data_IF_871855345142
#
_entry.id   IF_871855345142
#
_cell.length_a   1.000
_cell.length_b   1.000
_cell.length_c   1.000
_cell.angle_alpha   90.00
_cell.angle_beta   90.00
_cell.angle_gamma   90.00
#
_symmetry.space_group_name_H-M   'P 1'
#
loop_
_entity.id
_entity.type
_entity.pdbx_description
1 polymer ?
#
# COMPACT_ATOMS: atom_id res chain seq x y z
N UNK A 1 5.20 15.36 -9.23
CA UNK A 1 5.51 14.89 -7.69
C UNK A 1 4.68 13.66 -7.86
N UNK A 2 5.43 13.04 -7.19
CA UNK A 2 3.76 12.06 -6.32
C UNK A 2 3.53 11.91 -5.04
N UNK A 3 2.61 11.65 -4.99
CA UNK A 3 1.78 11.60 -3.54
C UNK A 3 1.94 10.79 -2.91
N UNK A 4 1.94 10.26 -1.70
CA UNK A 4 1.77 9.35 -1.19
C UNK A 4 1.32 10.13 0.51
N UNK A 5 0.19 9.18 0.68
CA UNK A 5 -0.37 9.44 2.44
C UNK A 5 -0.16 8.31 3.07
N UNK A 6 0.38 8.95 4.53
CA UNK A 6 0.65 7.85 5.40
C UNK A 6 -0.92 8.13 6.26
N UNK A 7 -1.79 7.44 7.01
CA UNK A 7 -2.64 7.62 7.45
C UNK A 7 -2.52 6.73 8.76
N UNK A 8 -2.88 6.85 10.02
CA UNK A 8 -3.21 6.14 11.41
C UNK A 8 -4.86 6.10 11.36
N UNK A 9 -5.26 4.94 11.38
CA UNK A 9 -6.70 4.75 11.22
C UNK A 9 -7.26 3.55 12.16
N UNK A 10 -8.61 3.36 11.97
CA UNK A 10 -9.60 2.61 12.70
C UNK A 10 -9.33 1.41 13.18
N UNK A 11 -7.86 0.95 13.77
CA UNK A 11 -7.58 -0.32 13.85
C UNK A 11 -7.21 -1.03 12.98
N UNK A 12 -7.23 -0.43 11.55
CA UNK A 12 -6.80 -1.64 10.36
C UNK A 12 -5.64 -1.15 9.76
N UNK A 13 -5.11 -2.23 9.22
CA UNK A 13 -4.18 -1.90 8.09
C UNK A 13 -4.26 -2.29 7.00
N UNK A 14 -3.29 -1.81 5.61
CA UNK A 14 -3.93 -1.99 3.99
C UNK A 14 -3.14 -0.88 3.12
N UNK A 15 -3.04 -1.19 2.45
CA UNK A 15 -2.48 0.08 1.28
C UNK A 15 -3.70 0.34 0.03
N UNK A 16 -3.84 1.16 -0.25
CA UNK A 16 -4.41 2.11 -1.12
C UNK A 16 -4.05 2.34 -2.23
N UNK A 17 -4.69 2.22 -3.65
CA UNK A 17 -3.92 2.89 -4.81
C UNK A 17 -4.99 3.53 -5.38
N UNK A 18 -4.76 5.18 -5.84
CA UNK A 18 -5.65 5.77 -6.43
C UNK A 18 -5.17 6.05 -8.19
N UNK A 19 -5.73 5.44 -8.85
CA UNK A 19 -5.15 5.41 -10.21
C UNK A 19 -5.99 5.36 -11.11
N UNK A 20 -5.71 5.74 -12.92
CA UNK A 20 -6.74 5.86 -13.61
C UNK A 20 -6.25 4.27 -13.72
N UNK A 21 -7.50 3.51 -14.16
CA UNK A 21 -7.51 1.85 -15.06
C UNK A 21 -7.03 2.10 -16.17
N UNK A 22 -7.08 2.72 -16.80
CA UNK A 22 -6.59 3.10 -18.25
C UNK A 22 -5.16 3.36 -18.10
N UNK A 23 -4.57 3.86 -17.44
CA UNK A 23 -3.11 4.28 -17.48
C UNK A 23 -2.65 3.69 -16.43
N UNK A 24 -1.80 2.68 -16.16
CA UNK A 24 -1.32 1.69 -14.69
C UNK A 24 -0.54 2.73 -14.50
N UNK A 25 0.47 3.30 -15.42
CA UNK A 25 1.77 3.86 -14.84
C UNK A 25 1.62 5.03 -14.60
N UNK A 26 0.63 5.96 -15.22
CA UNK A 26 0.42 7.42 -14.82
C UNK A 26 1.22 7.93 -13.59
N UNK A 27 1.77 9.00 -13.23
CA UNK A 27 2.45 9.94 -12.75
C UNK A 27 1.41 10.74 -12.01
N UNK A 28 0.42 10.59 -11.99
CA UNK A 28 -1.26 11.02 -11.17
C UNK A 28 -1.24 10.06 -10.04
N UNK A 29 -0.99 8.69 -10.44
CA UNK A 29 -1.25 7.99 -9.44
C UNK A 29 -0.40 7.95 -8.07
N UNK A 30 -1.93 7.60 -6.83
CA UNK A 30 -1.67 7.90 -5.85
C UNK A 30 -1.53 7.16 -4.68
N UNK A 31 -0.78 6.77 -3.57
CA UNK A 31 -0.64 5.47 -2.74
C UNK A 31 -1.17 5.80 -1.23
N UNK A 32 -1.85 5.23 -0.83
CA UNK A 32 -1.95 5.44 0.79
C UNK A 32 -1.73 4.00 1.61
N UNK A 33 -1.21 4.44 2.68
CA UNK A 33 -0.91 3.54 3.48
C UNK A 33 -1.27 3.73 4.55
N UNK A 34 -2.35 2.52 5.39
CA UNK A 34 -2.91 2.91 6.44
C UNK A 34 -2.84 1.88 7.52
N UNK A 35 -1.99 2.43 8.47
CA UNK A 35 -1.48 1.77 9.90
C UNK A 35 -2.57 1.59 10.75
N UNK A 36 -2.54 0.70 11.75
CA UNK A 36 -2.82 0.81 12.64
C UNK A 36 -2.66 1.58 14.11
N UNK A 37 -3.43 1.28 15.22
CA UNK A 37 -2.55 1.56 16.73
C UNK A 37 -1.99 0.37 17.46
N UNK A 38 -0.72 0.74 17.74
CA UNK A 38 -0.20 -0.65 18.38
C UNK A 38 -0.30 -1.24 19.60
N UNK A 39 -1.50 -0.59 20.22
CA UNK A 39 -2.20 -0.42 21.65
C UNK A 39 -3.51 -0.31 21.81
N UNK A 40 -4.66 -0.18 20.54
CA UNK A 40 -6.04 -0.23 20.59
C UNK A 40 -6.09 -1.70 20.46
N UNK A 41 -7.25 -2.03 20.39
CA UNK A 41 -8.15 -3.11 20.58
C UNK A 41 -8.16 -3.27 19.04
N UNK A 42 -7.54 -4.88 18.18
CA UNK A 42 -8.16 -4.74 17.19
C UNK A 42 -9.48 -5.08 16.44
N UNK A 43 -9.60 -4.83 15.31
CA UNK A 43 -10.78 -4.68 14.79
C UNK A 43 -11.25 -5.77 14.45
N UNK A 44 -12.81 -6.19 15.16
CA UNK A 44 -13.64 -7.35 15.20
C UNK A 44 -13.42 -7.85 13.73
N UNK A 45 -13.38 -9.46 13.51
CA UNK A 45 -12.94 -9.98 11.87
C UNK A 45 -14.41 -9.78 11.18
N UNK A 46 -15.63 -9.58 11.90
CA UNK A 46 -17.09 -9.21 10.99
C UNK A 46 -16.84 -7.67 10.53
N UNK A 47 -16.32 -6.83 11.00
CA UNK A 47 -16.00 -5.49 10.00
C UNK A 47 -15.07 -5.39 9.03
N UNK A 48 -14.12 -6.02 9.48
CA UNK A 48 -13.41 -6.03 8.51
C UNK A 48 -13.52 -6.90 6.85
N UNK A 49 -14.39 -8.03 7.19
CA UNK A 49 -15.64 -8.38 6.01
C UNK A 49 -16.22 -7.46 5.35
N UNK A 50 -17.04 -6.76 6.42
CA UNK A 50 -17.75 -5.62 5.90
C UNK A 50 -17.22 -4.63 4.95
N UNK A 51 -15.95 -4.20 5.68
CA UNK A 51 -14.59 -3.07 4.76
C UNK A 51 -14.52 -3.82 3.69
N UNK A 52 -13.98 -5.29 3.83
CA UNK A 52 -13.15 -5.81 2.07
C UNK A 52 -14.33 -5.87 1.52
N UNK A 53 -15.51 -6.03 1.53
CA UNK A 53 -16.35 -6.22 0.60
C UNK A 53 -17.35 -5.07 -0.27
N UNK A 54 -16.63 -4.02 0.59
CA UNK A 54 -16.98 -2.90 0.00
C UNK A 54 -16.64 -2.66 -1.57
N UNK A 55 -17.76 -2.55 -2.07
CA UNK A 55 -17.21 -1.81 -3.91
C UNK A 55 -16.68 -0.44 -3.62
N UNK A 56 -16.09 -1.11 -4.82
CA UNK A 56 -14.83 -0.07 -5.13
C UNK A 56 -15.51 1.39 -5.46
N UNK A 57 -15.05 2.50 -4.88
CA UNK A 57 -15.30 3.61 -5.09
C UNK A 57 -14.44 4.38 -6.25
N UNK A 58 -15.19 5.08 -7.21
CA UNK A 58 -14.99 5.87 -8.32
C UNK A 58 -15.12 7.31 -8.04
N UNK A 59 -14.19 8.13 -7.79
CA UNK A 59 -14.32 9.58 -7.54
C UNK A 59 -14.16 10.59 -9.10
N UNK A 60 -15.63 10.46 -8.95
CA UNK A 60 -15.85 11.67 -10.04
C UNK A 60 -14.93 12.87 -10.83
N UNK A 61 -14.39 13.14 -11.57
CA UNK A 61 -13.99 14.59 -11.87
C UNK A 61 -14.29 15.43 -11.64
N UNK A 62 -15.96 15.94 -11.67
CA UNK A 62 -16.82 16.58 -12.09
C UNK A 62 -17.79 16.96 -10.89
N UNK A 63 -17.51 16.26 -9.47
CA UNK A 63 -18.16 16.61 -8.31
C UNK A 63 -19.13 16.01 -8.19
N UNK A 64 -19.85 15.24 -9.35
CA UNK A 64 -21.13 14.55 -9.48
C UNK A 64 -20.84 13.18 -9.04
N UNK A 65 -22.16 12.47 -8.05
CA UNK A 65 -21.83 11.41 -7.43
C UNK A 65 -21.47 10.11 -9.11
N UNK A 66 -20.39 9.59 -8.42
CA UNK A 66 -20.40 8.13 -9.38
C UNK A 66 -21.37 7.02 -9.30
N UNK A 67 -21.90 7.27 -10.32
CA UNK A 67 -22.95 5.80 -11.16
C UNK A 67 -22.10 4.63 -11.43
N UNK A 68 -22.49 3.20 -11.58
CA UNK A 68 -21.72 2.26 -11.78
C UNK A 68 -21.70 2.30 -13.55
N UNK A 69 -22.86 2.82 -13.98
CA UNK A 69 -23.13 3.66 -15.31
C UNK A 69 -21.95 4.46 -15.98
N UNK A 70 -21.08 5.12 -15.13
CA UNK A 70 -20.58 6.36 -15.67
C UNK A 70 -19.15 6.12 -15.13
N UNK A 71 -18.22 5.18 -15.93
CA UNK A 71 -16.43 4.82 -15.29
C UNK A 71 -16.27 6.92 -15.54
N UNK A 72 -15.67 6.70 -13.90
CA UNK A 72 -14.60 8.14 -13.98
C UNK A 72 -13.40 7.55 -14.39
N UNK A 73 -12.45 8.66 -14.49
CA UNK A 73 -10.97 8.36 -14.74
C UNK A 73 -10.38 8.13 -13.47
N UNK A 74 -10.70 7.93 -12.53
CA UNK A 74 -10.00 7.93 -11.42
C UNK A 74 -10.53 6.44 -10.68
N UNK A 75 -9.64 5.60 -10.15
CA UNK A 75 -10.83 4.19 -9.14
C UNK A 75 -9.64 4.18 -7.96
N UNK A 76 -10.22 4.00 -7.07
CA UNK A 76 -9.63 3.54 -5.78
C UNK A 76 -9.75 2.17 -5.99
N UNK A 77 -7.97 1.85 -5.53
CA UNK A 77 -8.04 -0.12 -5.29
C UNK A 77 -7.48 -0.28 -3.98
N UNK A 78 -7.63 -1.18 -3.25
CA UNK A 78 -7.13 -2.02 -2.37
C UNK A 78 -6.31 -3.06 -2.63
N UNK A 79 -4.87 -2.86 -2.32
CA UNK A 79 -3.69 -3.91 -2.13
C UNK A 79 -4.05 -5.16 -1.50
N UNK A 80 -3.49 -6.28 -2.28
CA UNK A 80 -3.84 -7.54 -1.83
C UNK A 80 -2.50 -8.36 -0.94
N UNK A 81 -1.97 -7.38 0.22
CA UNK A 81 -1.05 -7.93 0.71
C UNK A 81 -1.11 -9.08 1.81
N UNK A 82 -2.50 -9.17 2.36
CA UNK A 82 -2.32 -10.15 3.05
C UNK A 82 -3.01 -11.67 3.16
N UNK A 83 -2.25 -12.15 2.15
CA UNK A 83 -2.20 -13.74 1.50
C UNK A 83 -2.79 -14.75 2.54
N UNK A 84 -1.60 -14.41 3.71
CA UNK A 84 -2.23 -15.46 5.03
C UNK A 84 -2.04 -14.76 6.37
N UNK A 85 -2.13 -15.26 6.92
CA UNK A 85 -2.50 -14.92 8.26
C UNK A 85 -1.23 -15.10 9.33
N UNK A 86 -0.99 -14.14 10.29
CA UNK A 86 0.35 -14.71 11.17
C UNK A 86 0.85 -16.29 11.53
N UNK A 87 -0.58 -17.03 11.51
CA UNK A 87 -0.37 -18.24 11.71
C UNK A 87 0.25 -19.07 9.89
N UNK A 88 0.21 -18.28 9.17
CA UNK A 88 0.33 -18.83 8.08
C UNK A 88 -1.04 -19.69 7.01
N UNK A 89 -2.11 -19.44 7.91
CA UNK A 89 -2.97 -19.97 6.94
C UNK A 89 -3.81 -19.10 6.07
N UNK A 90 -4.69 -19.36 4.79
CA UNK A 90 -4.51 -18.21 4.26
C UNK A 90 -6.05 -17.62 4.58
N UNK A 91 -6.10 -16.34 3.77
CA UNK A 91 -6.93 -15.40 3.99
C UNK A 91 -7.94 -14.96 3.58
N UNK A 92 -8.90 -15.29 3.83
CA UNK A 92 -10.40 -14.62 2.44
C UNK A 92 -9.82 -12.90 2.49
N UNK A 93 -9.78 -12.30 3.67
CA UNK A 93 -9.75 -10.81 3.62
C UNK A 93 -8.32 -10.43 3.25
N UNK A 94 -8.02 -10.45 1.95
CA UNK A 94 -6.30 -10.15 1.56
C UNK A 94 -5.92 -8.58 1.38
N UNK A 95 -6.96 -8.27 1.50
CA UNK A 95 -6.57 -6.24 1.75
C UNK A 95 -6.37 -5.43 2.93
N UNK A 96 -7.38 -5.97 3.70
CA UNK A 96 -7.10 -5.42 5.20
C UNK A 96 -6.78 -6.47 6.17
N UNK A 97 -5.88 -5.79 7.26
CA UNK A 97 -5.69 -6.35 8.83
C UNK A 97 -6.07 -5.55 9.72
N UNK A 98 -6.97 -6.57 10.74
CA UNK A 98 -7.23 -5.37 12.04
C UNK A 98 -6.50 -6.26 13.36
N UNK A 99 -5.04 -6.52 12.34
CA UNK A 99 -4.38 -6.52 13.89
C UNK A 99 -3.43 -5.29 14.86
N UNK A 100 -2.93 -5.59 15.39
CA UNK A 100 -1.77 -4.08 16.26
C UNK A 100 -0.81 -4.64 14.74
N UNK A 101 -0.40 -2.91 14.49
CA UNK A 101 0.64 -2.93 13.70
C UNK A 101 1.35 -1.47 13.66
N UNK A 102 2.51 -1.77 12.94
CA UNK A 102 3.11 -0.29 12.25
C UNK A 102 3.81 -0.73 11.27
N UNK A 103 4.21 0.39 10.30
CA UNK A 103 4.75 0.86 9.45
C UNK A 103 6.05 0.92 9.59
N UNK A 104 6.84 0.37 8.65
CA UNK A 104 7.81 0.42 8.26
C UNK A 104 8.46 1.16 7.28
N UNK A 105 9.03 2.08 6.87
CA UNK A 105 9.59 2.76 5.50
C UNK A 105 10.57 3.25 5.35
N UNK A 106 11.12 2.85 3.69
CA UNK A 106 12.78 2.61 4.03
C UNK A 106 12.43 3.65 2.58
N UNK A 107 13.55 5.03 2.58
CA UNK A 107 13.51 5.83 1.14
C UNK A 107 14.56 5.01 0.63
N UNK A 108 14.93 4.69 -0.72
CA UNK A 108 16.01 4.02 -1.43
C UNK A 108 16.42 4.53 -2.81
N UNK A 109 17.53 4.41 -3.28
CA UNK A 109 17.92 4.72 -4.52
C UNK A 109 17.59 3.53 -5.35
N UNK A 110 16.85 3.28 -6.46
CA UNK A 110 16.77 1.97 -7.24
C UNK A 110 18.01 1.81 -7.78
N UNK A 111 19.00 2.74 -8.16
CA UNK A 111 19.92 2.85 -9.25
C UNK A 111 21.09 1.97 -8.30
N UNK A 112 21.12 2.50 -7.05
CA UNK A 112 22.14 2.21 -6.04
C UNK A 112 21.91 0.61 -5.91
N UNK A 113 20.64 0.35 -5.79
CA UNK A 113 20.38 -1.44 -5.23
C UNK A 113 20.77 -1.78 -6.58
N UNK A 114 20.65 -1.80 -7.50
CA UNK A 114 20.48 -2.75 -8.77
C UNK A 114 22.20 -2.70 -8.99
N UNK A 115 22.82 -1.61 -8.56
CA UNK A 115 24.65 -1.36 -8.26
C UNK A 115 24.73 -2.69 -7.75
N UNK A 116 24.33 -2.77 -6.12
CA UNK A 116 24.68 -3.53 -4.99
C UNK A 116 24.62 -5.31 -5.46
N UNK A 117 23.40 -5.32 -6.72
CA UNK A 117 23.64 -6.82 -7.02
C UNK A 117 23.99 -7.13 -8.24
N UNK A 118 25.14 -6.47 -8.29
CA UNK A 118 26.16 -7.26 -9.48
C UNK A 118 26.10 -7.17 -11.31
N UNK A 119 25.35 -5.65 -11.64
CA UNK A 119 25.97 -5.24 -12.84
C UNK A 119 26.83 -4.03 -12.91
N UNK A 120 27.56 -4.05 -13.64
CA UNK A 120 28.52 -2.65 -13.68
C UNK A 120 28.66 -1.71 -14.40
N UNK A 121 28.15 -0.63 -13.40
CA UNK A 121 28.71 0.57 -14.63
C UNK A 121 27.46 1.34 -15.50
N UNK A 122 26.74 1.99 -15.65
CA UNK A 122 26.62 3.23 -16.20
C UNK A 122 26.78 4.23 -15.36
N UNK A 123 27.58 5.32 -15.53
CA UNK A 123 28.16 6.80 -14.80
C UNK A 123 26.64 7.33 -15.03
N UNK A 124 25.22 7.27 -14.58
CA UNK A 124 24.44 8.10 -15.01
C UNK A 124 24.29 9.03 -13.95
N UNK A 125 23.77 10.07 -14.03
CA UNK A 125 23.68 11.74 -13.17
C UNK A 125 22.44 10.82 -12.32
N UNK A 126 22.97 10.62 -11.22
CA UNK A 126 21.95 10.24 -9.98
C UNK A 126 21.15 11.40 -9.89
N UNK A 127 19.99 12.04 -10.57
CA UNK A 127 19.55 12.85 -10.22
C UNK A 127 18.28 12.14 -9.11
N UNK A 128 19.12 12.06 -7.84
CA UNK A 128 18.16 11.93 -6.19
C UNK A 128 17.01 11.51 -6.21
N UNK A 129 16.31 10.75 -7.27
CA UNK A 129 15.10 10.17 -7.42
C UNK A 129 14.65 8.97 -6.56
N UNK A 130 14.32 9.26 -4.68
CA UNK A 130 14.10 8.26 -3.76
C UNK A 130 12.60 7.29 -4.27
N UNK A 131 12.82 6.24 -4.61
CA UNK A 131 11.39 5.19 -4.50
C UNK A 131 11.36 4.74 -2.93
N UNK A 132 10.17 4.39 -2.14
CA UNK A 132 9.74 3.97 -0.92
C UNK A 132 9.63 2.78 -0.43
N UNK A 133 9.97 2.05 -0.03
CA UNK A 133 9.41 0.48 0.59
C UNK A 133 8.57 0.56 1.47
N UNK A 134 7.55 0.13 1.96
CA UNK A 134 6.70 -0.15 3.07
C UNK A 134 6.61 -1.24 3.57
N UNK A 135 6.87 -1.59 4.72
CA UNK A 135 6.78 -3.06 5.61
C UNK A 135 5.40 -2.83 6.00
N UNK A 136 4.54 -3.67 6.68
CA UNK A 136 3.69 -3.73 7.69
C UNK A 136 3.71 -4.57 8.58
N UNK A 137 4.82 -4.33 9.70
CA UNK A 137 4.76 -5.20 10.75
C UNK A 137 3.77 -5.85 11.63
N UNK A 138 2.81 -6.42 11.88
CA UNK A 138 1.85 -7.55 12.26
C UNK A 138 2.38 -7.80 13.44
N UNK A 139 1.41 -7.21 14.47
CA UNK A 139 1.74 -8.68 16.17
C UNK A 139 0.99 -9.70 15.32
N UNK A 140 1.91 -11.01 16.25
CA UNK A 140 1.76 -12.67 16.20
C UNK A 140 1.14 -12.80 17.11
N UNK A 141 0.83 -13.51 17.29
CA UNK A 141 -0.34 -14.79 18.03
C UNK A 141 0.68 -14.18 20.06
N UNK A 142 1.75 -14.40 19.72
CA UNK A 142 2.62 -14.42 20.98
C UNK A 142 2.63 -12.65 21.61
N UNK A 143 2.64 -12.42 22.85
CA UNK A 143 2.86 -11.42 23.50
C UNK A 143 4.27 -11.02 23.23
N UNK A 144 5.63 -11.42 23.37
CA UNK A 144 6.63 -11.12 23.01
C UNK A 144 6.71 -11.26 21.77
N UNK A 145 6.84 -12.08 20.46
CA UNK A 145 6.96 -12.79 19.60
C UNK A 145 7.49 -11.69 18.41
N UNK A 146 8.22 -11.96 17.46
CA UNK A 146 8.86 -11.48 16.22
C UNK A 146 7.60 -10.34 15.66
N UNK A 147 7.25 -9.28 15.04
CA UNK A 147 5.81 -9.03 14.58
C UNK A 147 6.10 -9.56 12.79
N UNK A 148 5.00 -10.14 11.98
CA UNK A 148 5.31 -10.77 10.99
C UNK A 148 5.33 -9.53 10.48
N UNK A 149 6.14 -9.53 9.14
CA UNK A 149 6.33 -8.58 7.96
C UNK A 149 5.70 -9.22 7.04
N UNK A 150 4.68 -8.08 6.34
CA UNK A 150 4.13 -7.92 5.17
C UNK A 150 4.48 -6.99 4.44
N UNK A 151 4.56 -7.33 2.97
CA UNK A 151 5.49 -6.62 1.88
C UNK A 151 7.05 -6.82 1.43
N UNK A 152 7.77 -6.02 0.49
CA UNK A 152 7.29 -4.52 0.65
C UNK A 152 5.78 -4.24 -0.25
N UNK A 153 5.61 -3.39 0.02
CA UNK A 153 5.05 -2.42 -0.73
C UNK A 153 6.02 -1.18 -1.52
N UNK A 154 6.17 -1.59 -2.72
CA UNK A 154 6.83 -0.59 -3.39
C UNK A 154 6.18 0.78 -3.93
N UNK A 155 6.53 1.75 -3.38
CA UNK A 155 6.22 3.31 -4.16
C UNK A 155 7.32 3.88 -5.28
N UNK A 156 7.26 3.81 -6.44
CA UNK A 156 8.32 3.98 -7.12
C UNK A 156 8.05 5.69 -7.15
N UNK A 157 9.54 6.07 -7.36
CA UNK A 157 10.03 6.96 -8.03
C UNK A 157 9.40 7.71 -9.24
N UNK A 158 9.36 9.05 -9.69
CA UNK A 158 8.04 9.46 -11.02
C UNK A 158 9.76 9.67 -11.48
N UNK A 159 9.59 9.12 -13.01
CA UNK A 159 10.29 8.93 -13.88
C UNK A 159 10.02 10.02 -14.88
N UNK A 160 11.17 10.91 -14.75
CA UNK A 160 10.78 12.21 -15.94
C UNK A 160 11.45 12.00 -17.25
N UNK A 161 10.52 12.31 -17.95
CA UNK A 161 10.43 12.27 -19.29
C UNK A 161 10.09 10.05 -20.32
N UNK A 162 9.38 9.79 -19.85
CA UNK A 162 9.03 8.92 -20.28
C UNK A 162 7.14 9.53 -20.81
#
# INVERSE_FOLDING_TARGET
MRMTFLSGGVNVCGAGLFHDPSKPSDHKTMYQLITSAIVNAPTPGYVIKLLHNNKQLFIPQNGHRSTPSVPTDTKEDMMEIFAADVDGRPRETRRLMGRRNYLACVAYDPEMVQGAFGQQQQQGSGKGQLSLAADFMVQNEGTYGQPMKYGPVIIPCLEYGR
#
